data_IF_085849731618
#
_entry.id   IF_085849731618
#
_cell.length_a   1.000
_cell.length_b   1.000
_cell.length_c   1.000
_cell.angle_alpha   90.00
_cell.angle_beta   90.00
_cell.angle_gamma   90.00
#
_symmetry.space_group_name_H-M   'P 1'
#
loop_
_entity.id
_entity.type
_entity.pdbx_description
1 polymer ?
#
# COMPACT_ATOMS: atom_id res chain seq x y z
N UNK A 1 -33.09 -25.60 -26.27
CA UNK A 1 -32.32 -25.56 -27.42
C UNK A 1 -31.19 -23.65 -26.61
N UNK A 2 -30.75 -24.05 -25.86
CA UNK A 2 -29.52 -22.32 -25.60
C UNK A 2 -27.74 -22.97 -25.94
N UNK A 3 -27.69 -21.98 -27.10
CA UNK A 3 -26.22 -22.36 -27.73
C UNK A 3 -25.38 -21.42 -26.52
N UNK A 4 -24.37 -22.54 -26.13
CA UNK A 4 -23.27 -21.97 -25.35
C UNK A 4 -22.56 -21.56 -26.52
N UNK A 5 -22.09 -20.59 -26.63
CA UNK A 5 -21.05 -20.12 -27.53
C UNK A 5 -20.07 -20.27 -26.43
N UNK A 6 -19.09 -20.73 -26.72
CA UNK A 6 -17.48 -21.51 -26.46
C UNK A 6 -16.89 -20.40 -27.31
N UNK A 7 -15.92 -19.09 -26.51
CA UNK A 7 -15.26 -18.15 -26.85
C UNK A 7 -14.16 -19.48 -26.91
N UNK A 8 -13.31 -19.49 -27.78
CA UNK A 8 -11.51 -19.61 -27.51
C UNK A 8 -10.81 -18.72 -27.49
N UNK A 9 -10.45 -18.89 -26.49
CA UNK A 9 -9.68 -17.71 -25.75
C UNK A 9 -8.45 -18.56 -26.04
N UNK A 10 -7.71 -18.79 -27.66
CA UNK A 10 -6.47 -18.83 -27.99
C UNK A 10 -5.23 -18.20 -27.14
N UNK A 11 -4.69 -18.22 -25.76
CA UNK A 11 -3.79 -17.67 -25.48
C UNK A 11 -2.85 -18.85 -25.08
N UNK A 12 -1.86 -18.97 -25.98
CA UNK A 12 -0.44 -19.80 -26.53
C UNK A 12 0.25 -19.24 -25.31
N UNK A 13 0.19 -19.98 -23.58
CA UNK A 13 1.13 -19.47 -22.90
C UNK A 13 2.10 -20.13 -23.07
N UNK A 14 3.09 -19.19 -23.38
CA UNK A 14 4.44 -20.18 -23.19
C UNK A 14 4.66 -20.55 -21.77
N UNK A 15 4.97 -21.43 -21.48
CA UNK A 15 5.58 -22.41 -20.14
C UNK A 15 6.72 -21.28 -19.49
N UNK A 16 7.09 -20.04 -19.86
CA UNK A 16 7.74 -19.79 -19.28
C UNK A 16 7.45 -19.49 -17.79
N UNK A 17 9.05 -19.64 -16.42
CA UNK A 17 8.63 -19.69 -15.50
C UNK A 17 7.97 -18.48 -15.14
N UNK A 18 7.01 -18.18 -14.51
CA UNK A 18 6.81 -16.83 -14.04
C UNK A 18 7.38 -16.65 -13.05
N UNK A 19 7.87 -15.57 -12.94
CA UNK A 19 9.46 -15.06 -11.52
C UNK A 19 8.25 -14.84 -10.62
N UNK A 20 7.96 -15.04 -9.47
CA UNK A 20 7.79 -13.55 -8.63
C UNK A 20 8.61 -12.75 -8.08
N UNK A 21 8.42 -11.47 -8.12
CA UNK A 21 9.20 -10.14 -7.42
C UNK A 21 9.41 -11.15 -6.23
N UNK A 22 10.65 -10.38 -5.82
CA UNK A 22 11.51 -10.68 -4.58
C UNK A 22 10.80 -10.41 -3.49
N UNK A 23 10.77 -11.19 -2.12
CA UNK A 23 10.14 -10.87 -1.17
C UNK A 23 8.37 -11.25 -1.41
N UNK A 24 8.16 -11.75 -2.29
CA UNK A 24 6.34 -11.35 -2.63
C UNK A 24 5.58 -12.76 -1.83
N UNK A 25 4.70 -11.99 -1.25
CA UNK A 25 4.09 -12.61 -0.15
C UNK A 25 2.19 -12.53 -0.71
N UNK A 26 1.71 -13.33 -0.31
CA UNK A 26 0.53 -12.19 0.36
C UNK A 26 -0.05 -12.22 1.25
N UNK A 27 -0.62 -11.52 2.22
CA UNK A 27 -0.41 -10.60 3.47
C UNK A 27 -2.02 -10.68 4.15
N UNK A 28 -3.20 -10.34 2.82
CA UNK A 28 -4.62 -10.80 2.48
C UNK A 28 -5.06 -11.26 1.50
N UNK A 29 -6.75 -11.37 1.44
CA UNK A 29 -7.09 -11.56 0.49
C UNK A 29 -6.94 -10.03 -0.51
N UNK A 30 -6.70 -10.43 -1.96
CA UNK A 30 -6.58 -8.82 -2.52
C UNK A 30 -5.48 -8.38 -1.77
N UNK A 31 -4.92 -8.35 -1.02
CA UNK A 31 -3.12 -7.59 -0.51
C UNK A 31 -2.30 -8.42 -0.65
N UNK A 32 -0.95 -8.08 -1.45
CA UNK A 32 -0.09 -8.16 -1.56
C UNK A 32 1.12 -7.46 -1.18
N UNK A 33 1.90 -8.57 -1.18
CA UNK A 33 3.49 -7.70 -0.16
C UNK A 33 4.88 -7.86 -1.08
N UNK A 34 5.85 -7.64 -1.44
CA UNK A 34 7.26 -7.59 -2.57
C UNK A 34 7.84 -6.35 -2.63
N UNK A 35 9.41 -7.05 -2.67
CA UNK A 35 10.48 -6.05 -2.92
C UNK A 35 9.83 -5.53 -4.24
N UNK A 36 11.05 -4.63 -4.76
CA UNK A 36 11.26 -4.05 -6.02
C UNK A 36 10.65 -4.87 -7.17
N UNK A 37 9.58 -4.47 -8.27
CA UNK A 37 9.21 -5.75 -9.00
C UNK A 37 10.54 -4.96 -10.65
N UNK A 38 10.83 -5.94 -10.65
CA UNK A 38 11.79 -5.98 -12.36
C UNK A 38 11.09 -6.27 -13.35
N UNK A 39 10.98 -5.93 -14.67
CA UNK A 39 10.73 -6.35 -15.81
C UNK A 39 10.24 -8.16 -15.85
N UNK A 40 11.13 -8.66 -15.44
CA UNK A 40 11.08 -10.35 -15.46
C UNK A 40 10.01 -10.91 -14.75
N UNK A 41 9.28 -9.82 -13.60
CA UNK A 41 8.14 -9.88 -13.04
C UNK A 41 6.81 -9.79 -13.71
N UNK A 42 7.06 -9.01 -14.52
CA UNK A 42 5.98 -8.24 -15.05
C UNK A 42 4.86 -9.56 -15.31
N UNK A 43 5.10 -10.54 -16.36
CA UNK A 43 4.27 -11.48 -16.15
C UNK A 43 3.60 -12.22 -15.22
N UNK A 44 4.56 -12.37 -14.52
CA UNK A 44 3.61 -12.86 -12.64
C UNK A 44 2.54 -11.88 -12.42
N UNK A 45 2.99 -10.58 -12.19
CA UNK A 45 2.16 -9.44 -11.83
C UNK A 45 1.22 -9.17 -12.62
N UNK A 46 1.00 -9.87 -14.00
CA UNK A 46 -0.46 -9.41 -14.84
C UNK A 46 -1.11 -10.85 -14.47
N UNK A 47 -0.67 -11.89 -13.88
CA UNK A 47 -1.29 -12.80 -13.54
C UNK A 47 -2.25 -12.58 -12.09
N UNK A 48 -2.08 -11.41 -11.54
CA UNK A 48 -2.69 -10.86 -9.99
C UNK A 48 -3.93 -9.72 -10.53
N UNK A 49 -3.89 -9.77 -11.89
CA UNK A 49 -4.67 -8.32 -12.19
C UNK A 49 -4.92 -7.52 -11.14
N UNK A 50 -4.00 -6.83 -11.23
CA UNK A 50 -3.62 -5.67 -10.32
C UNK A 50 -4.12 -4.32 -10.04
N UNK A 51 -5.04 -3.76 -9.60
CA UNK A 51 -5.72 -2.52 -9.65
C UNK A 51 -4.80 -0.97 -9.35
N UNK A 52 -4.19 -1.43 -8.37
CA UNK A 52 -3.24 -0.60 -7.71
C UNK A 52 -1.42 -1.06 -6.82
N UNK A 53 -0.73 0.02 -7.17
CA UNK A 53 0.58 -0.49 -6.54
C UNK A 53 0.65 1.32 -5.37
N UNK A 54 1.04 0.36 -4.08
CA UNK A 54 1.43 1.36 -3.04
C UNK A 54 3.02 0.83 -3.17
N UNK A 55 3.16 2.45 -3.40
CA UNK A 55 5.22 2.36 -3.47
C UNK A 55 5.64 3.40 -2.46
N UNK A 56 6.59 2.46 -1.78
CA UNK A 56 7.02 3.23 -0.79
C UNK A 56 8.36 3.95 -0.36
N UNK A 57 8.84 4.17 -1.45
CA UNK A 57 10.19 5.01 -1.59
C UNK A 57 10.41 6.42 -2.09
N UNK A 58 11.18 6.94 -1.74
CA UNK A 58 10.82 8.53 -2.32
C UNK A 58 11.24 8.69 -3.96
N UNK A 59 12.37 7.50 -3.93
CA UNK A 59 13.20 7.79 -5.64
C UNK A 59 11.90 7.62 -6.73
N UNK A 60 12.14 8.51 -8.02
CA UNK A 60 10.90 8.58 -8.83
C UNK A 60 10.56 6.59 -9.44
N UNK A 61 9.44 6.21 -9.76
CA UNK A 61 9.56 5.60 -10.34
C UNK A 61 10.28 5.17 -11.48
N UNK A 62 10.50 3.90 -11.91
CA UNK A 62 10.83 3.62 -13.80
C UNK A 62 10.54 3.73 -14.49
N UNK A 63 10.86 4.43 -16.01
CA UNK A 63 9.91 4.73 -17.24
C UNK A 63 9.41 3.59 -17.52
N UNK A 64 10.05 2.14 -17.05
CA UNK A 64 9.87 1.11 -17.46
C UNK A 64 8.68 0.24 -17.44
N UNK A 65 8.84 0.58 -15.35
CA UNK A 65 7.80 -0.03 -14.81
C UNK A 65 6.30 1.09 -14.92
N UNK A 66 6.79 2.33 -15.13
CA UNK A 66 5.26 2.94 -15.50
C UNK A 66 4.73 2.85 -16.44
N UNK A 67 5.59 2.34 -17.83
CA UNK A 67 4.79 2.25 -18.74
C UNK A 67 3.71 0.49 -18.92
N UNK A 68 4.64 -0.30 -17.62
CA UNK A 68 3.41 -1.20 -17.47
C UNK A 68 2.22 -1.09 -16.92
N UNK A 69 2.46 -0.21 -15.61
CA UNK A 69 1.21 0.50 -15.37
C UNK A 69 0.11 1.07 -15.83
N UNK A 70 0.86 1.88 -16.39
CA UNK A 70 -0.36 2.39 -17.94
C UNK A 70 -0.90 1.37 -18.40
N UNK A 71 -0.22 -0.15 -19.26
CA UNK A 71 -0.26 -1.11 -20.05
C UNK A 71 -1.88 -1.79 -19.34
N UNK A 72 -1.65 -1.71 -18.33
CA UNK A 72 -2.33 -2.50 -17.08
C UNK A 72 -3.33 -2.01 -16.61
N UNK A 73 -3.60 -0.58 -16.56
CA UNK A 73 -4.62 0.30 -16.00
C UNK A 73 -4.45 0.59 -14.39
N UNK A 74 -3.04 0.20 -14.13
CA UNK A 74 -2.53 -0.18 -12.50
C UNK A 74 -2.37 1.18 -11.79
N UNK A 75 -3.10 2.10 -10.28
CA UNK A 75 -3.20 2.99 -10.69
C UNK A 75 -2.07 2.96 -9.42
N UNK A 76 -0.79 4.07 -9.54
CA UNK A 76 0.21 3.94 -8.46
C UNK A 76 -0.12 5.11 -7.20
N UNK A 77 0.33 4.39 -6.32
CA UNK A 77 0.36 5.63 -5.20
C UNK A 77 1.09 5.55 -4.24
N UNK A 78 2.00 6.72 -4.52
CA UNK A 78 3.78 6.80 -4.01
C UNK A 78 3.58 7.70 -2.65
N UNK A 79 4.15 7.27 -1.89
CA UNK A 79 4.63 7.73 -0.01
C UNK A 79 5.81 7.38 -0.07
N UNK A 80 6.84 8.80 -0.47
CA UNK A 80 8.25 8.58 0.17
C UNK A 80 8.72 8.42 1.23
N UNK A 81 8.93 7.39 1.93
CA UNK A 81 9.52 7.17 3.15
C UNK A 81 11.20 7.09 3.03
N UNK A 82 12.05 7.97 3.38
CA UNK A 82 13.73 7.88 3.71
C UNK A 82 13.60 6.89 3.99
N UNK A 83 15.07 6.08 3.61
CA UNK A 83 15.43 4.83 3.91
C UNK A 83 16.69 5.01 4.71
N UNK A 84 17.81 4.05 4.53
CA UNK A 84 18.91 4.59 5.56
C UNK A 84 19.66 5.99 5.34
N UNK A 85 19.23 6.65 6.24
CA UNK A 85 19.91 7.76 6.10
C UNK A 85 20.24 7.90 7.51
N UNK A 86 21.76 8.51 7.65
CA UNK A 86 22.60 9.29 8.61
C UNK A 86 22.30 11.01 8.62
N UNK A 87 22.15 11.11 9.94
CA UNK A 87 21.31 10.41 10.75
C UNK A 87 20.66 9.50 10.45
N UNK A 88 19.91 9.17 11.06
CA UNK A 88 18.66 7.94 10.75
C UNK A 88 17.66 9.17 11.18
N UNK A 89 16.59 8.95 9.92
CA UNK A 89 15.15 9.57 10.07
C UNK A 89 14.63 9.09 10.67
N UNK A 90 13.56 8.94 11.76
CA UNK A 90 12.57 8.32 11.98
C UNK A 90 11.08 8.29 11.21
N UNK A 91 10.36 6.94 11.16
CA UNK A 91 9.64 7.08 9.81
C UNK A 91 8.46 7.80 10.30
N UNK A 92 8.09 8.63 9.17
CA UNK A 92 6.87 9.77 9.43
C UNK A 92 5.85 8.71 9.53
N UNK A 93 4.58 8.83 10.71
CA UNK A 93 3.65 8.54 11.18
C UNK A 93 2.34 8.49 9.82
N UNK A 94 3.01 9.85 9.63
CA UNK A 94 1.59 10.66 8.79
C UNK A 94 1.46 9.98 7.64
N UNK A 95 2.79 10.10 6.96
CA UNK A 95 2.53 9.11 5.53
C UNK A 95 2.37 7.67 5.72
N UNK A 96 2.55 6.76 7.23
CA UNK A 96 2.29 5.46 6.83
C UNK A 96 0.80 5.40 7.34
N UNK A 97 0.37 6.74 7.83
CA UNK A 97 -1.44 6.41 8.21
C UNK A 97 -1.73 6.99 6.94
N UNK A 98 -1.55 8.02 5.84
CA UNK A 98 -2.47 8.22 4.41
C UNK A 98 -2.17 7.01 4.21
N UNK A 99 -0.65 6.09 3.51
CA UNK A 99 -0.80 4.84 2.88
C UNK A 99 -1.63 3.65 3.54
N UNK A 100 -1.71 4.07 4.57
CA UNK A 100 -2.36 3.02 5.82
C UNK A 100 -3.84 3.06 4.79
N UNK A 101 -4.39 4.57 4.88
CA UNK A 101 -5.94 4.46 4.54
C UNK A 101 -6.14 4.43 3.08
N UNK A 102 -5.68 4.50 2.54
CA UNK A 102 -5.13 3.68 0.80
C UNK A 102 -5.13 2.30 0.62
N UNK A 103 -4.59 1.50 1.66
CA UNK A 103 -4.70 -0.21 1.82
C UNK A 103 -6.10 -0.80 2.25
N UNK A 104 -6.76 0.14 2.95
CA UNK A 104 -8.13 -0.28 3.69
C UNK A 104 -9.11 0.19 2.74
N UNK A 105 -9.02 0.90 1.62
CA UNK A 105 -10.12 1.04 0.69
C UNK A 105 -10.16 0.12 -0.35
N UNK A 106 -11.29 -0.51 0.07
CA UNK A 106 -11.36 -1.71 -0.82
C UNK A 106 -11.60 -1.76 -2.39
N UNK A 107 -12.15 -0.44 -2.59
CA UNK A 107 -12.20 -0.17 -4.01
C UNK A 107 -10.49 -0.16 -4.62
N UNK A 108 -9.37 -0.54 -4.27
CA UNK A 108 -8.35 -0.23 -4.52
C UNK A 108 -7.56 -1.86 -4.59
N UNK A 109 -8.04 -2.52 -4.50
CA UNK A 109 -8.07 -3.97 -4.08
C UNK A 109 -8.25 -4.72 -6.25
N UNK A 110 -7.45 -5.28 -6.65
CA UNK A 110 -5.87 -6.22 -5.58
C UNK A 110 -4.96 -4.95 -5.59
N UNK A 111 -4.12 -5.21 -5.10
CA UNK A 111 -3.31 -4.24 -4.16
C UNK A 111 -1.33 -4.82 -3.77
N UNK A 112 -0.65 -3.95 -5.04
CA UNK A 112 0.47 -4.72 -4.26
C UNK A 112 1.08 -3.60 -3.34
N UNK A 113 1.80 -3.85 -2.51
CA UNK A 113 2.94 -3.02 -1.57
C UNK A 113 4.10 -3.89 -1.99
N UNK A 114 4.69 -2.82 -2.51
CA UNK A 114 6.19 -2.53 -2.18
C UNK A 114 7.42 -1.91 -1.86
N UNK A 115 8.53 -1.73 -1.57
CA UNK A 115 9.70 -0.68 -1.68
C UNK A 115 10.73 -1.08 -2.18
N UNK A 116 12.07 -0.93 -2.01
CA UNK A 116 13.28 -1.41 -2.60
C UNK A 116 13.13 -3.26 -2.23
N UNK A 117 13.10 -3.73 -1.53
CA UNK A 117 13.69 -4.89 -0.98
C UNK A 117 12.56 -5.84 -0.34
N UNK A 118 11.13 -4.98 0.06
CA UNK A 118 9.97 -5.50 1.00
C UNK A 118 10.13 -5.72 2.14
N UNK A 119 10.94 -5.27 2.92
CA UNK A 119 11.36 -5.81 4.50
C UNK A 119 10.75 -4.44 5.63
N UNK A 120 11.58 -3.52 5.42
CA UNK A 120 11.56 -2.24 6.15
C UNK A 120 10.05 -1.80 6.11
N UNK A 121 9.70 -1.07 5.20
CA UNK A 121 8.87 0.13 4.94
C UNK A 121 7.66 -1.05 4.74
N UNK A 122 7.44 -1.63 4.30
CA UNK A 122 6.46 -2.67 3.50
C UNK A 122 6.25 -3.51 4.97
N UNK A 123 7.09 -4.00 5.87
CA UNK A 123 6.79 -4.66 6.58
C UNK A 123 6.34 -3.70 7.98
N UNK A 124 6.57 -2.51 7.90
CA UNK A 124 5.96 -1.52 9.05
C UNK A 124 4.16 -1.45 8.81
N UNK A 125 3.98 -0.96 7.51
CA UNK A 125 2.99 -0.42 6.89
C UNK A 125 1.90 -1.95 7.29
N UNK A 126 2.52 -3.12 6.88
CA UNK A 126 1.37 -4.57 7.44
C UNK A 126 1.82 -4.93 8.30
N UNK A 127 2.93 -4.08 9.63
CA UNK A 127 2.61 -4.35 10.68
C UNK A 127 1.59 -3.51 11.27
N UNK A 128 1.16 -2.55 10.78
CA UNK A 128 0.38 -1.25 11.31
C UNK A 128 -1.21 -1.65 10.67
N UNK A 129 -1.37 -2.52 9.61
CA UNK A 129 -2.38 -2.79 9.01
C UNK A 129 -2.67 -4.46 10.07
N UNK A 130 -1.95 -4.61 10.22
CA UNK A 130 -2.21 -6.43 11.64
C UNK A 130 -3.27 -5.78 12.96
N UNK A 131 -2.25 -4.52 13.30
CA UNK A 131 -2.71 -3.47 14.36
C UNK A 131 -4.41 -2.83 14.22
N UNK A 132 -4.51 -2.97 12.98
CA UNK A 132 -6.09 -2.32 12.49
C UNK A 132 -6.75 -3.81 12.75
N UNK A 133 -6.27 -4.53 12.69
CA UNK A 133 -7.16 -6.44 12.33
C UNK A 133 -7.37 -6.69 13.93
N UNK A 134 -7.07 -5.83 14.79
CA UNK A 134 -6.80 -6.22 15.96
C UNK A 134 -5.49 -7.79 16.58
N UNK A 135 -4.96 -8.03 15.88
CA UNK A 135 -3.72 -9.15 15.92
C UNK A 135 -3.01 -8.90 17.09
N UNK A 136 -2.32 -9.58 18.24
CA UNK A 136 -1.50 -9.64 18.67
C UNK A 136 -0.09 -9.02 18.64
N UNK A 137 0.38 -8.02 19.64
CA UNK A 137 1.80 -7.35 18.92
C UNK A 137 2.48 -8.28 19.09
N UNK A 138 2.63 -9.80 19.86
CA UNK A 138 3.83 -10.75 19.35
C UNK A 138 3.70 -11.65 17.71
N UNK A 139 2.29 -11.62 17.19
CA UNK A 139 2.49 -12.28 16.29
C UNK A 139 2.68 -11.44 15.10
N UNK A 140 2.04 -9.96 15.49
CA UNK A 140 2.69 -8.43 14.46
C UNK A 140 4.59 -8.81 14.13
N UNK A 141 4.92 -8.77 15.30
CA UNK A 141 6.29 -8.19 15.12
C UNK A 141 7.09 -9.76 14.86
N UNK A 142 6.32 -10.80 15.00
CA UNK A 142 6.87 -12.34 14.40
C UNK A 142 6.65 -12.35 12.55
N UNK A 143 5.46 -11.84 12.64
CA UNK A 143 5.39 -12.36 10.83
C UNK A 143 6.25 -10.86 10.12
N UNK A 144 6.75 -10.01 10.83
CA UNK A 144 7.54 -9.10 10.98
C UNK A 144 9.20 -9.27 10.92
N UNK A 145 9.57 -9.75 11.57
CA UNK A 145 10.70 -10.57 11.75
C UNK A 145 10.70 -11.48 10.48
N UNK A 146 9.96 -12.27 10.26
CA UNK A 146 9.98 -13.80 9.33
C UNK A 146 10.09 -13.15 7.92
N UNK A 147 9.64 -11.58 7.60
CA UNK A 147 9.60 -11.38 6.26
C UNK A 147 10.87 -10.32 6.28
N UNK A 148 11.46 -10.01 7.48
CA UNK A 148 12.76 -9.05 7.05
C UNK A 148 14.09 -10.06 7.02
N UNK A 149 13.90 -11.37 8.27
CA UNK A 149 14.99 -12.33 7.81
C UNK A 149 15.99 -11.78 9.27
N UNK A 150 17.37 -11.99 8.56
CA UNK A 150 18.16 -11.79 9.04
C UNK A 150 18.96 -10.28 9.15
N UNK A 151 17.83 -8.84 8.27
CA UNK A 151 18.06 -7.44 8.34
C UNK A 151 16.70 -7.26 8.89
N UNK A 152 16.26 -7.80 10.44
CA UNK A 152 15.02 -7.34 10.87
C UNK A 152 15.90 -5.66 11.46
N UNK A 153 15.44 -4.90 11.72
CA UNK A 153 15.64 -3.79 12.41
C UNK A 153 14.39 -3.36 14.16
N UNK A 154 15.67 -3.22 15.19
CA UNK A 154 15.02 -2.68 16.56
C UNK A 154 13.69 -1.72 15.97
N UNK A 155 14.52 -0.44 15.80
CA UNK A 155 13.29 0.86 14.93
C UNK A 155 11.77 0.24 14.47
N UNK A 156 12.16 -0.36 13.58
CA UNK A 156 10.31 -0.59 12.94
C UNK A 156 10.04 -1.73 13.99
N UNK A 157 10.27 -2.36 15.16
CA UNK A 157 9.40 -3.13 16.08
C UNK A 157 9.05 -2.00 16.59
N UNK A 158 10.20 -1.41 17.12
CA UNK A 158 9.21 0.11 17.99
C UNK A 158 8.21 0.91 17.72
N UNK A 159 8.61 1.41 16.31
CA UNK A 159 7.34 1.90 15.53
C UNK A 159 6.21 0.87 15.58
N UNK A 160 5.73 -0.01 14.75
CA UNK A 160 5.03 -0.23 15.13
C UNK A 160 4.34 -0.46 16.34
N UNK A 161 5.02 -1.42 17.32
CA UNK A 161 4.48 -1.21 18.85
C UNK A 161 3.69 0.76 19.05
N UNK A 162 4.62 1.20 19.05
CA UNK A 162 4.27 3.22 19.02
C UNK A 162 3.16 3.08 18.12
N UNK A 163 3.01 2.85 17.20
CA UNK A 163 1.76 2.80 15.91
C UNK A 163 0.76 3.13 16.81
N UNK A 164 -0.30 4.22 17.18
CA UNK A 164 -1.61 4.53 17.52
C UNK A 164 -2.55 4.27 15.74
N UNK A 165 -3.59 2.96 16.62
CA UNK A 165 -4.75 3.01 15.33
C UNK A 165 -5.65 3.54 15.82
N UNK A 166 -6.22 4.78 16.83
CA UNK A 166 -7.15 4.93 17.42
C UNK A 166 -7.65 5.84 16.53
N UNK A 167 -6.76 6.57 16.13
CA UNK A 167 -7.52 7.88 14.88
C UNK A 167 -8.27 7.18 13.50
N UNK A 168 -7.34 6.24 13.23
CA UNK A 168 -8.06 5.04 12.00
C UNK A 168 -9.13 4.55 12.33
N UNK A 169 -9.49 3.96 13.00
CA UNK A 169 -10.80 3.42 13.63
C UNK A 169 -12.07 4.18 13.86
N UNK A 170 -11.63 5.34 14.42
CA UNK A 170 -12.59 6.47 14.97
C UNK A 170 -12.68 6.63 13.36
N UNK A 171 -11.94 7.02 12.37
CA UNK A 171 -12.28 7.65 11.21
C UNK A 171 -12.97 6.46 10.33
N UNK A 172 -12.82 5.08 10.36
CA UNK A 172 -13.74 4.22 9.55
C UNK A 172 -15.00 3.91 10.42
N UNK A 173 -14.97 4.21 11.64
CA UNK A 173 -16.77 4.40 12.85
C UNK A 173 -17.28 5.28 11.68
N UNK A 174 -16.51 6.85 11.60
CA UNK A 174 -16.95 8.05 11.46
C UNK A 174 -17.40 8.01 10.10
N UNK A 175 -17.16 6.62 9.43
CA UNK A 175 -17.33 6.65 8.08
C UNK A 175 -18.68 6.02 8.17
N UNK A 176 -18.98 4.32 8.66
CA UNK A 176 -19.39 3.49 8.97
C UNK A 176 -20.74 4.15 9.77
N UNK A 177 -21.00 5.15 10.72
CA UNK A 177 -21.88 5.70 11.00
C UNK A 177 -22.53 6.92 10.24
N UNK A 178 -21.75 7.56 9.22
CA UNK A 178 -21.90 8.27 8.06
C UNK A 178 -22.93 7.75 7.35
N UNK A 179 -22.87 6.35 6.83
CA UNK A 179 -23.30 5.49 6.22
C UNK A 179 -24.64 5.08 6.70
N UNK A 180 -24.54 4.40 8.32
CA UNK A 180 -25.88 3.93 9.01
C UNK A 180 -26.97 5.16 9.23
N UNK A 181 -26.10 6.48 8.99
CA UNK A 181 -26.94 7.60 9.69
C UNK A 181 -27.41 8.21 9.07
N UNK A 182 -27.66 8.17 7.35
CA UNK A 182 -28.51 8.95 6.37
C UNK A 182 -28.80 7.62 5.55
N UNK A 183 -30.47 8.00 5.44
CA UNK A 183 -31.06 7.39 4.74
C UNK A 183 -30.70 7.65 3.21
N UNK A 184 -30.83 6.84 2.05
CA UNK A 184 -30.81 7.40 0.73
C UNK A 184 -31.20 8.53 -0.03
N UNK A 185 -29.77 9.18 -0.30
CA UNK A 185 -29.58 10.20 -1.14
C UNK A 185 -28.22 10.35 -1.27
N UNK A 186 -27.77 10.68 -2.11
CA UNK A 186 -26.12 10.97 -2.67
C UNK A 186 -25.23 10.46 -1.96
N UNK A 187 -23.39 10.66 -3.23
CA UNK A 187 -22.56 9.83 -2.80
C UNK A 187 -21.68 10.60 -3.43
N UNK A 188 -20.52 10.23 -2.33
CA UNK A 188 -19.05 10.61 -3.33
C UNK A 188 -18.46 10.66 -1.40
N UNK A 189 -17.41 9.98 -1.32
CA UNK A 189 -16.16 10.37 -0.38
C UNK A 189 -14.90 11.14 -1.03
N UNK A 190 -15.38 12.45 -0.78
CA UNK A 190 -14.69 13.48 -1.44
C UNK A 190 -13.27 13.77 -0.05
N UNK A 191 -11.91 13.77 -0.48
CA UNK A 191 -10.80 14.05 0.20
C UNK A 191 -10.87 15.34 0.36
N UNK A 192 -10.86 15.94 1.64
CA UNK A 192 -10.78 17.43 1.52
C UNK A 192 -9.36 17.49 2.25
N UNK A 193 -8.48 17.88 1.06
CA UNK A 193 -7.24 18.32 1.41
C UNK A 193 -7.09 19.44 2.67
N UNK A 194 -6.67 19.29 4.07
CA UNK A 194 -6.45 20.33 4.49
C UNK A 194 -5.54 21.28 4.09
N UNK A 195 -5.85 21.87 3.76
CA UNK A 195 -4.94 23.51 3.05
C UNK A 195 -4.18 24.17 3.81
N UNK A 196 -3.01 23.83 3.89
CA UNK A 196 -1.78 24.58 4.69
C UNK A 196 -1.67 25.77 4.26
N UNK A 197 -2.13 26.30 5.84
CA UNK A 197 -2.32 27.68 6.09
C UNK A 197 -1.43 28.66 5.30
N UNK A 198 -1.63 29.51 4.19
CA UNK A 198 -0.47 30.56 3.72
C UNK A 198 -0.26 31.17 4.46
N UNK A 199 0.87 31.05 5.30
CA UNK A 199 1.11 32.31 6.19
C UNK A 199 1.55 33.63 5.09
N UNK A 200 0.84 34.91 5.49
CA UNK A 200 1.22 35.82 4.64
C UNK A 200 1.86 36.82 5.71
N UNK A 201 3.25 37.41 4.94
CA UNK A 201 3.60 38.24 5.62
C UNK A 201 3.16 39.69 5.85
N UNK A 202 3.05 40.09 6.67
CA UNK A 202 2.26 40.74 7.29
C UNK A 202 3.33 42.13 6.40
N UNK A 203 3.26 42.95 5.70
CA UNK A 203 3.78 44.63 5.81
C UNK A 203 4.21 45.63 6.96
N UNK A 204 5.24 45.68 7.17
CA UNK A 204 5.85 46.91 8.29
C UNK A 204 5.68 48.02 7.56
N UNK A 205 5.11 48.61 8.05
CA UNK A 205 4.90 50.08 7.46
C UNK A 205 6.13 50.67 8.81
N UNK A 206 7.52 51.24 8.50
CA UNK A 206 8.24 52.58 8.48
C UNK A 206 9.10 52.94 7.70
#
# INVERSE_FOLDING_TARGET
>A
MCLIMEAADDHVGDGGVLAAPSNFSMVEDGIYRSGFPKPENFGFLTTLSLRSIIYLCPEPYPEENLKFLEANNIKLFQFGIEGKTDPPTPMPKDTVLDALRVLVDVRNHPILIHCKAGKHRTGCLVGCLRKVQSWCLSSVLEEYQKNAGVKWRQRDLNFIEAFDTASLRQCLLSIMYRYHGYGFKRKRLVHEEENVQTLKPQAAKV
#
